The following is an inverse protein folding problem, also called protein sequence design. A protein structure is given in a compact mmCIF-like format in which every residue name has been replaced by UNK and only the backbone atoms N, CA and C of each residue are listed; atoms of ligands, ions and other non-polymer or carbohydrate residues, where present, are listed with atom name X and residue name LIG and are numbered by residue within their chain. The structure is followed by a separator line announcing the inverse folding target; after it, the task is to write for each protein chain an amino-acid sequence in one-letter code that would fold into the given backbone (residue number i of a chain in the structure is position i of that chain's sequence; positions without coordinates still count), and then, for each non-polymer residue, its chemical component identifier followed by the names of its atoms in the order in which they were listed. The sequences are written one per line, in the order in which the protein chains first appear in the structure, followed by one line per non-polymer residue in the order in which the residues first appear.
data_IF_918854692473
#
_entry.id   IF_918854692473
#
_cell.length_a   1.000
_cell.length_b   1.000
_cell.length_c   1.000
_cell.angle_alpha   90.00
_cell.angle_beta   90.00
_cell.angle_gamma   90.00
#
_symmetry.space_group_name_H-M   'P 1'
#
loop_
_entity.id
_entity.type
_entity.pdbx_description
1 polymer ?
#
# COMPACT_ATOMS: atom_id res chain seq x y z
N UNK A 1 -21.70 16.92 17.38
CA UNK A 1 -21.25 16.02 17.69
C UNK A 1 -19.40 16.14 18.04
N UNK A 2 -19.06 15.14 19.09
CA UNK A 2 -17.99 15.58 19.49
C UNK A 2 -16.76 14.94 18.96
N UNK A 3 -15.38 15.29 18.31
CA UNK A 3 -14.25 15.18 17.83
C UNK A 3 -14.28 14.07 18.09
N UNK A 4 -14.58 13.47 19.20
CA UNK A 4 -14.45 11.59 19.55
C UNK A 4 -14.52 10.94 19.12
N UNK A 5 -15.77 11.02 18.62
CA UNK A 5 -17.30 10.20 18.23
C UNK A 5 -17.00 9.91 16.52
N UNK A 6 -16.61 11.40 16.04
CA UNK A 6 -16.18 11.86 14.63
C UNK A 6 -14.76 10.52 14.56
N UNK A 7 -13.69 10.57 15.54
CA UNK A 7 -12.78 9.57 14.79
C UNK A 7 -13.29 8.16 15.05
N UNK A 8 -13.81 7.81 16.14
CA UNK A 8 -14.32 6.42 16.22
C UNK A 8 -15.27 5.69 15.08
N UNK A 9 -16.06 6.65 14.74
CA UNK A 9 -16.85 6.26 12.94
C UNK A 9 -15.94 6.27 12.23
N UNK A 10 -14.89 7.07 12.26
CA UNK A 10 -13.80 7.20 11.18
C UNK A 10 -13.02 5.68 11.39
N UNK A 11 -12.50 5.11 12.40
CA UNK A 11 -12.09 4.57 13.08
C UNK A 11 -12.98 2.94 12.75
N UNK A 12 -14.15 2.66 12.79
CA UNK A 12 -15.35 1.86 12.57
C UNK A 12 -15.34 1.82 11.21
N UNK A 13 -15.40 2.96 10.47
CA UNK A 13 -15.42 3.04 8.55
C UNK A 13 -14.37 2.66 7.76
N UNK A 14 -13.34 2.06 8.55
CA UNK A 14 -12.00 2.22 7.91
C UNK A 14 -11.54 3.71 7.79
N UNK A 15 -11.69 4.67 7.63
CA UNK A 15 -11.46 5.77 7.31
C UNK A 15 -9.97 6.27 7.73
N UNK A 16 -8.74 5.39 7.06
CA UNK A 16 -7.41 5.52 7.92
C UNK A 16 -6.97 6.69 7.00
N UNK A 17 -7.09 7.40 6.42
CA UNK A 17 -6.30 8.57 5.07
C UNK A 17 -7.08 9.58 6.44
N UNK A 18 -8.49 9.91 6.00
CA UNK A 18 -8.94 10.97 6.87
C UNK A 18 -8.87 11.28 8.40
N UNK A 19 -8.89 10.12 9.09
CA UNK A 19 -8.47 10.45 10.91
C UNK A 19 -7.02 10.37 10.79
N UNK A 20 -5.89 10.09 9.78
CA UNK A 20 -4.92 10.49 9.97
C UNK A 20 -4.61 12.40 9.68
N UNK A 21 -5.74 12.70 8.79
CA UNK A 21 -5.62 14.21 8.43
C UNK A 21 -6.36 15.04 9.14
N UNK A 22 -6.90 14.43 9.98
CA UNK A 22 -8.59 15.18 10.19
C UNK A 22 -8.20 16.55 11.00
N UNK A 23 -6.90 16.84 11.61
CA UNK A 23 -6.67 17.90 12.83
C UNK A 23 -6.05 18.94 11.90
N UNK A 24 -5.42 18.16 10.67
CA UNK A 24 -4.82 19.34 10.12
C UNK A 24 -5.34 20.01 8.64
N UNK A 25 -6.48 19.16 8.20
CA UNK A 25 -7.70 19.39 7.48
C UNK A 25 -8.28 20.77 7.86
N UNK A 26 -9.06 19.58 9.30
CA UNK A 26 -10.05 21.16 9.79
C UNK A 26 -9.12 22.54 10.58
N UNK A 27 -8.38 22.40 11.03
CA UNK A 27 -7.31 23.43 11.12
C UNK A 27 -7.18 24.22 10.18
N UNK A 28 -6.80 23.83 9.03
CA UNK A 28 -6.67 24.95 7.65
C UNK A 28 -7.94 25.30 7.56
N UNK A 29 -8.88 24.69 7.22
CA UNK A 29 -10.18 24.78 6.65
C UNK A 29 -10.65 26.13 8.02
N UNK A 30 -10.55 26.17 9.10
CA UNK A 30 -11.22 27.12 9.58
C UNK A 30 -10.23 27.99 9.55
N UNK A 31 -8.59 28.03 9.68
CA UNK A 31 -7.91 29.39 9.41
C UNK A 31 -8.46 29.97 8.23
N UNK A 32 -8.37 29.05 7.73
CA UNK A 32 -8.59 30.07 5.67
C UNK A 32 -9.84 30.39 5.25
N UNK A 33 -10.94 29.75 6.08
CA UNK A 33 -12.34 30.14 5.86
C UNK A 33 -12.81 29.00 4.83
N UNK A 34 -12.36 28.08 4.52
CA UNK A 34 -12.80 27.46 3.13
C UNK A 34 -14.29 26.95 3.43
N UNK A 35 -14.85 26.51 2.64
CA UNK A 35 -15.84 26.37 1.94
C UNK A 35 -16.49 24.92 2.63
N UNK A 36 -17.07 23.75 3.16
CA UNK A 36 -17.72 22.66 3.23
C UNK A 36 -16.85 21.59 2.03
N UNK A 37 -17.32 22.17 0.81
CA UNK A 37 -17.22 21.13 -0.01
C UNK A 37 -15.55 21.24 -0.40
N UNK A 38 -14.86 22.01 0.04
CA UNK A 38 -13.81 21.57 0.13
C UNK A 38 -13.04 21.36 0.88
N UNK A 39 -13.16 21.46 2.39
CA UNK A 39 -12.53 20.42 3.16
C UNK A 39 -13.26 19.13 3.33
N UNK A 40 -14.09 18.55 2.67
CA UNK A 40 -15.07 17.31 2.53
C UNK A 40 -13.69 16.98 1.28
N UNK A 41 -13.71 17.29 0.53
CA UNK A 41 -12.83 17.34 -0.73
C UNK A 41 -11.30 16.45 -0.58
N UNK A 42 -10.49 17.56 0.42
CA UNK A 42 -9.23 17.38 1.26
C UNK A 42 -9.11 16.01 1.83
N UNK A 43 -10.06 15.69 2.79
CA UNK A 43 -10.38 14.97 3.92
C UNK A 43 -10.52 13.47 2.32
N UNK A 44 -11.48 13.92 1.98
CA UNK A 44 -11.41 12.27 0.93
C UNK A 44 -10.51 12.37 -0.34
N UNK A 45 -9.44 13.19 -1.11
CA UNK A 45 -8.75 13.18 -1.49
C UNK A 45 -7.63 12.31 -0.28
N UNK A 46 -7.21 12.44 0.97
CA UNK A 46 -6.53 11.77 2.30
C UNK A 46 -6.57 10.27 1.96
N UNK A 47 -7.90 10.00 1.99
CA UNK A 47 -8.60 8.76 2.20
C UNK A 47 -7.84 7.72 1.03
N UNK A 48 -8.27 8.29 -0.20
CA UNK A 48 -7.77 7.54 -1.55
C UNK A 48 -6.40 7.89 -1.94
N UNK A 49 -5.23 8.55 -1.27
CA UNK A 49 -4.03 8.44 -1.48
C UNK A 49 -3.76 7.27 -0.06
N UNK A 50 -4.36 6.89 0.89
CA UNK A 50 -3.83 5.83 1.96
C UNK A 50 -4.52 4.65 1.28
N UNK A 51 -5.43 4.42 0.59
CA UNK A 51 -6.13 3.14 0.09
C UNK A 51 -5.11 2.99 -1.10
N UNK A 52 -5.00 3.87 -1.82
CA UNK A 52 -3.49 3.30 -2.98
C UNK A 52 -2.14 3.08 -2.54
N UNK A 53 -1.32 3.99 -1.44
CA UNK A 53 -0.76 3.63 -0.69
C UNK A 53 -0.68 1.92 -0.27
N UNK A 54 -1.84 1.68 0.17
CA UNK A 54 -2.24 0.13 0.90
C UNK A 54 -2.05 -0.83 0.00
N UNK A 55 -2.83 -0.59 -1.22
CA UNK A 55 -2.97 -1.35 -2.30
C UNK A 55 -1.48 -1.65 -3.05
N UNK A 56 -0.98 -0.95 -2.92
CA UNK A 56 0.38 -0.86 -3.68
C UNK A 56 1.34 -2.03 -2.57
N UNK A 57 1.22 -1.03 -1.02
CA UNK A 57 2.12 -2.19 -0.65
C UNK A 57 1.86 -3.92 -0.69
N UNK A 58 0.33 -3.92 -0.49
CA UNK A 58 -0.11 -5.69 -0.40
C UNK A 58 0.06 -5.95 -2.13
N UNK A 59 0.19 -5.67 -3.11
CA UNK A 59 0.22 -5.75 -4.07
C UNK A 59 2.30 -6.15 -3.86
N UNK A 60 3.30 -5.14 -3.75
CA UNK A 60 4.40 -5.75 -3.95
C UNK A 60 4.56 -6.77 -2.79
N UNK A 61 3.80 -6.64 -1.60
CA UNK A 61 3.97 -8.26 -0.85
C UNK A 61 3.79 -9.25 -1.17
N UNK A 62 2.89 -9.45 -2.14
CA UNK A 62 2.22 -10.24 -3.01
C UNK A 62 2.67 -10.51 -4.07
N UNK A 63 3.20 -9.89 -4.70
CA UNK A 63 4.12 -10.13 -6.18
C UNK A 63 5.36 -10.88 -5.95
N UNK A 64 5.71 -10.94 -4.61
CA UNK A 64 7.30 -11.64 -4.44
C UNK A 64 8.35 -11.31 -5.62
N UNK A 65 7.74 -9.86 -5.76
CA UNK A 65 8.97 -9.28 -6.84
C UNK A 65 10.19 -10.01 -7.07
N UNK A 66 10.53 -10.88 -7.97
CA UNK A 66 11.98 -11.47 -8.33
C UNK A 66 12.57 -11.26 -7.47
N UNK A 67 12.80 -11.60 -6.01
CA UNK A 67 13.97 -11.66 -5.72
C UNK A 67 15.26 -12.18 -6.64
N UNK A 68 16.60 -12.16 -6.67
CA UNK A 68 17.65 -12.62 -7.74
C UNK A 68 16.89 -13.80 -7.70
N UNK A 69 16.62 -14.37 -8.14
CA UNK A 69 16.04 -16.44 -8.45
C UNK A 69 17.92 -15.95 -9.38
N UNK A 70 18.61 -16.84 -8.35
CA UNK A 70 19.21 -17.93 -9.04
C UNK A 70 19.03 -18.96 -9.09
N UNK A 71 20.19 -20.01 -9.54
CA UNK A 71 19.99 -21.10 -10.16
C UNK A 71 19.54 -22.46 -8.61
N UNK A 72 19.78 -22.05 -8.03
CA UNK A 72 19.49 -22.85 -6.71
C UNK A 72 18.15 -22.15 -6.31
N UNK A 73 17.25 -21.66 -6.47
CA UNK A 73 16.37 -20.96 -6.20
C UNK A 73 15.03 -22.11 -7.06
N UNK A 74 15.56 -22.20 -8.48
CA UNK A 74 14.99 -22.78 -9.57
C UNK A 74 14.00 -24.39 -9.72
N UNK A 75 12.97 -24.19 -9.54
CA UNK A 75 12.32 -25.67 -9.32
C UNK A 75 12.10 -26.45 -10.68
N UNK A 76 13.10 -27.15 -10.38
CA UNK A 76 12.98 -28.09 -11.52
C UNK A 76 12.23 -29.58 -12.10
N UNK A 77 11.28 -29.57 -10.79
CA UNK A 77 10.36 -30.64 -10.29
C UNK A 77 9.73 -31.21 -11.57
N UNK A 78 9.13 -29.93 -12.47
CA UNK A 78 7.91 -30.16 -13.52
C UNK A 78 8.51 -29.54 -14.85
N UNK A 79 10.21 -29.37 -15.03
CA UNK A 79 10.61 -28.62 -16.44
C UNK A 79 11.50 -30.13 -17.31
N UNK A 80 11.09 -30.14 -18.36
CA UNK A 80 11.72 -30.59 -19.23
C UNK A 80 13.53 -30.84 -19.59
N UNK A 81 13.84 -29.98 -18.56
CA UNK A 81 14.98 -29.51 -18.47
C UNK A 81 16.17 -30.50 -17.39
N UNK A 82 17.67 -30.41 -18.17
CA UNK A 82 18.33 -31.09 -17.52
C UNK A 82 19.05 -30.19 -16.11
N UNK A 83 18.73 -30.17 -15.24
CA UNK A 83 19.18 -29.75 -13.72
C UNK A 83 20.46 -29.97 -13.72
N UNK A 84 21.26 -30.99 -13.82
CA UNK A 84 22.68 -31.04 -13.65
C UNK A 84 23.34 -30.05 -14.62
N UNK A 85 22.84 -30.64 -16.11
CA UNK A 85 23.69 -30.12 -17.09
C UNK A 85 23.51 -28.27 -16.59
N UNK A 86 22.58 -27.93 -16.29
CA UNK A 86 21.89 -26.43 -16.67
C UNK A 86 22.78 -25.74 -14.99
N UNK A 87 23.70 -26.65 -13.98
CA UNK A 87 24.75 -26.22 -13.28
C UNK A 87 25.86 -26.05 -13.31
N UNK A 88 25.62 -27.52 -14.26
CA UNK A 88 27.41 -27.56 -14.38
C UNK A 88 27.58 -26.14 -15.67
N UNK A 89 26.79 -25.95 -16.33
CA UNK A 89 27.23 -24.72 -17.49
C UNK A 89 27.19 -23.24 -16.69
N UNK A 90 26.36 -23.60 -15.45
CA UNK A 90 25.95 -22.23 -14.78
C UNK A 90 27.59 -22.01 -13.82
N UNK A 91 28.38 -23.12 -13.78
CA UNK A 91 29.55 -22.56 -13.05
C UNK A 91 30.89 -22.85 -13.47
N UNK A 92 30.63 -22.82 -14.73
CA UNK A 92 31.38 -22.79 -15.97
C UNK A 92 32.66 -23.84 -16.09
N UNK A 93 32.38 -24.90 -15.26
CA UNK A 93 33.18 -26.23 -14.96
C UNK A 93 33.01 -27.25 -15.63
#
# INVERSE_FOLDING_TARGET
MERTQVLELMSTLKLYGIRSAYDEVMGNGIKRQHEPPRIVGDLLQSEIAEKQARSIRYQLSIAKLPLAKDIDDFDFTNTPVNESLVRELATGT
#
